data_IF_510013360928
#
_entry.id   IF_510013360928
#
_cell.length_a   1.000
_cell.length_b   1.000
_cell.length_c   1.000
_cell.angle_alpha   90.00
_cell.angle_beta   90.00
_cell.angle_gamma   90.00
#
_symmetry.space_group_name_H-M   'P 1'
#
loop_
_entity.id
_entity.type
_entity.pdbx_description
1 polymer ?
#
# COMPACT_ATOMS: atom_id res chain seq x y z
N UNK A 1 4.11 11.09 29.89
CA UNK A 1 2.74 9.66 29.34
C UNK A 1 2.55 9.88 27.68
N UNK A 2 1.92 10.87 27.50
CA UNK A 2 1.26 11.62 25.73
C UNK A 2 2.69 10.86 25.02
N UNK A 3 3.09 11.61 25.22
CA UNK A 3 4.52 12.21 23.78
C UNK A 3 5.67 10.61 24.15
N UNK A 4 5.22 9.70 25.00
CA UNK A 4 6.13 8.50 25.08
C UNK A 4 5.46 7.41 24.14
N UNK A 5 3.88 7.41 23.99
CA UNK A 5 3.04 7.06 23.46
C UNK A 5 2.84 7.26 21.76
N UNK A 6 3.03 8.58 21.32
CA UNK A 6 3.49 9.16 20.25
C UNK A 6 4.50 8.78 19.80
N UNK A 7 5.45 8.70 20.50
CA UNK A 7 6.69 8.25 19.34
C UNK A 7 6.79 6.38 19.08
N UNK A 8 6.26 5.78 20.01
CA UNK A 8 6.36 4.58 19.75
C UNK A 8 5.05 4.09 18.44
N UNK A 9 4.28 5.02 18.28
CA UNK A 9 3.18 4.90 17.02
C UNK A 9 3.48 5.17 16.03
N UNK A 10 4.75 6.38 16.06
CA UNK A 10 5.64 6.77 14.86
C UNK A 10 6.22 5.77 14.33
N UNK A 11 7.22 5.00 15.39
CA UNK A 11 8.30 3.84 15.05
C UNK A 11 7.49 2.71 14.32
N UNK A 12 6.23 2.28 14.99
CA UNK A 12 5.50 1.31 14.15
C UNK A 12 4.75 1.66 12.90
N UNK A 13 4.41 2.81 12.46
CA UNK A 13 3.85 3.37 11.34
C UNK A 13 5.40 3.23 10.45
N UNK A 14 6.40 3.79 10.32
CA UNK A 14 7.71 3.79 10.02
C UNK A 14 7.79 1.96 9.34
N UNK A 15 7.81 1.01 10.41
CA UNK A 15 8.32 -0.40 10.82
C UNK A 15 7.04 -1.03 9.81
N UNK A 16 5.70 -0.51 9.87
CA UNK A 16 4.88 -0.83 8.88
C UNK A 16 4.89 -0.85 7.20
N UNK A 17 5.27 0.84 7.00
CA UNK A 17 5.75 0.92 5.87
C UNK A 17 6.83 0.33 5.34
N UNK A 18 8.61 0.14 5.66
CA UNK A 18 9.14 -0.63 5.32
C UNK A 18 8.75 -2.02 5.45
N UNK A 19 7.99 -2.31 6.31
CA UNK A 19 7.98 -4.29 6.33
C UNK A 19 7.09 -4.08 4.88
N UNK A 20 6.06 -3.31 4.58
CA UNK A 20 5.37 -3.49 3.60
C UNK A 20 6.16 -3.19 1.58
N UNK A 21 6.81 -2.16 1.90
CA UNK A 21 7.81 -1.40 0.67
C UNK A 21 8.94 -2.41 0.66
N UNK A 22 9.14 -3.29 1.45
CA UNK A 22 10.36 -4.73 1.21
C UNK A 22 10.11 -5.88 1.11
N UNK A 23 8.32 -5.87 1.34
CA UNK A 23 7.43 -7.04 0.70
C UNK A 23 7.97 -8.15 2.19
N UNK A 24 8.26 -7.69 3.04
CA UNK A 24 8.31 -8.56 4.03
C UNK A 24 7.13 -8.94 4.61
N UNK A 25 5.99 -10.00 4.10
CA UNK A 25 4.84 -9.82 4.39
C UNK A 25 4.73 -10.58 5.79
N UNK A 26 4.84 -11.65 6.40
CA UNK A 26 4.59 -11.72 7.65
C UNK A 26 5.00 -10.72 8.51
N UNK A 27 6.42 -10.28 8.55
CA UNK A 27 6.33 -8.85 9.06
C UNK A 27 5.58 -7.57 9.50
N UNK A 28 4.56 -7.47 7.74
CA UNK A 28 4.03 -6.63 7.74
C UNK A 28 2.71 -6.70 8.44
N UNK A 29 2.36 -8.44 8.20
CA UNK A 29 0.72 -8.52 9.08
C UNK A 29 0.83 -8.41 10.66
N UNK A 30 2.28 -8.48 11.27
CA UNK A 30 2.60 -8.46 12.33
C UNK A 30 2.22 -7.07 13.29
N UNK A 31 2.88 -6.15 11.71
CA UNK A 31 2.86 -4.59 12.29
C UNK A 31 1.30 -4.28 12.34
N UNK A 32 0.39 -4.69 11.30
CA UNK A 32 -0.99 -4.48 11.70
C UNK A 32 -1.53 -4.68 12.64
N UNK A 33 -0.95 -6.08 13.45
CA UNK A 33 -1.65 -6.84 14.55
C UNK A 33 -1.37 -5.62 15.44
N UNK A 34 0.02 -5.28 15.55
CA UNK A 34 0.37 -4.74 16.75
C UNK A 34 0.12 -3.17 16.59
N UNK A 35 -0.40 -2.40 15.65
CA UNK A 35 -1.21 -1.42 15.33
C UNK A 35 -2.30 -1.22 15.85
N UNK A 36 -3.23 -2.23 15.37
CA UNK A 36 -4.76 -2.11 16.01
C UNK A 36 -4.45 -2.29 17.70
N UNK A 37 -3.54 -3.42 18.28
CA UNK A 37 -3.53 -3.50 19.57
C UNK A 37 -3.53 -2.05 20.26
N UNK A 38 -2.21 -1.36 19.94
CA UNK A 38 -1.61 -0.03 20.23
C UNK A 38 -2.74 0.88 20.40
N UNK A 39 -4.15 1.11 18.87
CA UNK A 39 -5.24 1.67 18.82
C UNK A 39 -6.06 1.45 19.78
N UNK A 40 -6.22 0.28 20.10
CA UNK A 40 -6.98 0.16 21.60
C UNK A 40 -6.89 0.76 22.69
N UNK A 41 -5.57 0.72 23.21
CA UNK A 41 -4.86 1.33 23.99
C UNK A 41 -4.88 3.20 24.23
N UNK A 42 -5.02 3.63 23.47
CA UNK A 42 -4.96 5.03 23.32
C UNK A 42 -6.00 5.90 22.30
N UNK A 43 -6.92 7.02 23.41
CA UNK A 43 -8.58 7.38 22.94
C UNK A 43 -7.91 8.62 22.42
N UNK A 44 -6.98 8.76 22.05
CA UNK A 44 -6.26 9.98 21.29
C UNK A 44 -5.40 9.44 19.78
N UNK A 45 -6.38 9.73 19.20
CA UNK A 45 -5.38 9.74 17.53
C UNK A 45 -4.93 11.10 17.02
N UNK A 46 -4.12 11.31 16.38
CA UNK A 46 -3.31 12.96 15.50
C UNK A 46 -3.99 12.04 14.33
N UNK A 47 -4.42 13.10 13.36
CA UNK A 47 -5.20 13.02 11.84
C UNK A 47 -4.57 12.63 11.39
N UNK A 48 -3.11 13.01 11.26
CA UNK A 48 -2.08 12.66 9.87
C UNK A 48 -1.36 11.49 10.04
N UNK A 49 -0.89 10.98 11.34
CA UNK A 49 -0.26 9.53 11.80
C UNK A 49 -1.30 8.16 11.31
N UNK A 50 -3.19 8.61 11.40
CA UNK A 50 -3.97 7.53 11.04
C UNK A 50 -4.02 7.29 9.05
N UNK A 51 -3.62 8.67 8.60
CA UNK A 51 -3.87 8.23 6.99
C UNK A 51 -2.62 7.39 6.73
N UNK A 52 -1.79 7.33 7.16
CA UNK A 52 -0.11 6.35 6.62
C UNK A 52 -0.60 4.99 6.85
N UNK A 53 -0.91 5.09 8.25
CA UNK A 53 -1.71 4.05 8.84
C UNK A 53 -2.52 2.97 8.26
N UNK A 54 -3.76 3.73 7.52
CA UNK A 54 -4.77 3.47 6.73
C UNK A 54 -4.73 2.69 5.67
N UNK A 55 -3.86 3.47 5.03
CA UNK A 55 -3.35 3.29 3.74
C UNK A 55 -2.27 2.17 3.89
N UNK A 56 -1.37 1.98 4.09
CA UNK A 56 -0.45 1.35 4.40
C UNK A 56 -1.34 -0.34 5.18
N UNK A 57 -1.82 -0.44 6.12
CA UNK A 57 -2.58 -1.97 6.42
C UNK A 57 -3.97 -1.82 5.14
N UNK A 58 -4.49 -0.81 4.97
CA UNK A 58 -5.09 -1.60 3.55
C UNK A 58 -4.36 -1.75 2.90
N UNK A 59 -3.37 -2.05 2.16
CA UNK A 59 -2.32 -2.29 1.21
C UNK A 59 -1.95 -3.83 1.62
N UNK A 60 -1.72 -4.05 2.62
CA UNK A 60 -1.03 -5.58 3.20
C UNK A 60 -2.04 -5.91 3.52
N UNK A 61 -3.34 -5.55 3.83
CA UNK A 61 -4.44 -6.59 4.00
C UNK A 61 -5.14 -6.91 1.99
N UNK A 62 -5.31 -6.19 1.63
CA UNK A 62 -5.11 -6.21 0.30
C UNK A 62 -4.64 -7.66 -0.45
N UNK A 63 -3.11 -7.18 -0.26
CA UNK A 63 -2.18 -8.66 -0.36
C UNK A 63 -2.73 -9.67 0.22
N UNK A 64 -2.58 -9.72 1.71
CA UNK A 64 -2.76 -10.89 2.51
C UNK A 64 -3.96 -12.12 2.06
N UNK A 65 -5.11 -10.96 1.01
CA UNK A 65 -6.29 -11.56 0.81
C UNK A 65 -5.78 -12.35 -0.11
N UNK A 66 -5.12 -11.85 -1.26
CA UNK A 66 -4.46 -12.33 -2.54
C UNK A 66 -3.52 -13.36 -2.81
N UNK A 67 -2.64 -13.42 -1.01
CA UNK A 67 -1.82 -14.70 -1.04
C UNK A 67 -2.55 -15.99 -0.81
N UNK A 68 -3.90 -15.70 -0.26
CA UNK A 68 -4.43 -16.80 0.85
C UNK A 68 -5.17 -16.96 -0.49
N UNK A 69 -5.54 -17.15 -1.45
CA UNK A 69 -6.76 -17.22 -2.34
C UNK A 69 -6.22 -18.57 -3.03
N UNK A 70 -7.59 -19.37 -2.93
CA UNK A 70 -7.60 -20.59 -3.11
C UNK A 70 -7.73 -21.50 -1.95
N UNK A 71 -7.08 -20.72 -0.50
CA UNK A 71 -7.17 -21.96 0.28
C UNK A 71 -8.71 -22.24 1.13
N UNK A 72 -9.37 -22.93 1.01
CA UNK A 72 -10.45 -23.33 1.17
C UNK A 72 -10.39 -23.31 3.18
N UNK A 73 -9.61 -22.45 3.70
CA UNK A 73 -9.41 -22.45 5.25
C UNK A 73 -8.09 -21.59 5.36
N UNK A 74 -8.06 -20.90 5.13
CA UNK A 74 -7.16 -19.72 5.14
C UNK A 74 -7.66 -18.92 6.80
N UNK A 75 -6.99 -18.88 7.54
CA UNK A 75 -7.76 -18.35 8.75
C UNK A 75 -7.74 -16.80 8.53
N UNK A 76 -8.50 -16.04 9.33
CA UNK A 76 -8.69 -14.67 9.06
C UNK A 76 -8.91 -14.09 7.44
N UNK A 77 -9.12 -14.67 6.56
CA UNK A 77 -9.48 -13.83 4.98
C UNK A 77 -10.84 -13.05 5.36
N UNK A 78 -11.38 -13.11 6.10
CA UNK A 78 -13.23 -12.42 6.20
C UNK A 78 -12.39 -11.05 6.45
N UNK A 79 -11.56 -11.52 8.13
CA UNK A 79 -10.91 -10.06 8.45
C UNK A 79 -10.24 -9.27 7.64
N UNK A 80 -9.39 -9.74 6.60
CA UNK A 80 -8.06 -9.07 5.74
C UNK A 80 -9.29 -8.28 4.74
N UNK A 81 -10.06 -9.01 4.40
CA UNK A 81 -11.59 -8.49 3.25
C UNK A 81 -12.06 -7.27 4.07
N UNK A 82 -12.07 -7.21 5.40
CA UNK A 82 -12.68 -6.16 5.78
C UNK A 82 -11.81 -5.19 5.95
N UNK A 83 -10.31 -5.42 6.56
CA UNK A 83 -9.98 -4.12 6.57
C UNK A 83 -9.50 -3.66 5.43
N UNK A 84 -9.33 -4.15 4.40
CA UNK A 84 -8.73 -3.19 3.06
C UNK A 84 -9.92 -2.31 2.99
N UNK A 85 -11.04 -3.08 3.06
CA UNK A 85 -12.25 -2.56 2.57
C UNK A 85 -13.00 -0.95 3.05
N UNK A 86 -12.52 -1.22 4.20
CA UNK A 86 -12.62 -0.29 5.20
C UNK A 86 -11.71 0.61 5.08
N UNK A 87 -10.50 0.25 4.96
CA UNK A 87 -9.42 1.39 4.82
C UNK A 87 -9.85 2.19 3.64
N UNK A 88 -10.27 1.05 2.50
CA UNK A 88 -10.53 2.27 1.29
C UNK A 88 -11.70 3.62 1.04
N UNK A 89 -12.75 3.02 2.16
CA UNK A 89 -13.99 3.43 2.29
C UNK A 89 -13.41 4.55 3.44
N UNK A 90 -12.09 4.63 4.18
CA UNK A 90 -12.12 5.93 4.95
C UNK A 90 -11.11 6.96 3.66
N UNK A 91 -10.53 6.49 3.31
CA UNK A 91 -9.68 6.93 1.93
C UNK A 91 -10.34 7.90 1.29
N UNK A 92 -11.35 7.19 0.57
CA UNK A 92 -12.67 7.75 -0.32
C UNK A 92 -12.93 9.05 0.48
N UNK A 93 -13.74 8.52 1.36
CA UNK A 93 -14.13 9.54 2.25
C UNK A 93 -13.27 10.57 2.49
N UNK A 94 -11.82 10.61 2.63
CA UNK A 94 -11.01 12.22 3.04
C UNK A 94 -10.89 12.41 1.57
N UNK A 95 -10.64 11.77 0.89
CA UNK A 95 -10.55 12.57 -0.86
C UNK A 95 -11.56 13.27 -0.95
N UNK A 96 -12.96 12.57 -0.57
CA UNK A 96 -14.07 13.82 -1.41
C UNK A 96 -14.40 14.71 -0.20
N UNK A 97 -14.23 14.44 0.90
CA UNK A 97 -14.44 15.47 2.15
C UNK A 97 -13.50 16.43 2.46
N UNK A 98 -11.81 16.21 2.41
CA UNK A 98 -10.77 16.78 2.91
C UNK A 98 -10.05 17.38 1.67
N UNK A 99 -9.15 16.50 0.78
CA UNK A 99 -8.60 16.55 -0.14
C UNK A 99 -8.45 15.59 -1.55
N UNK A 100 -9.01 15.76 -2.44
CA UNK A 100 -8.46 14.35 -3.55
C UNK A 100 -6.71 14.57 -4.00
N UNK A 101 -6.68 15.78 -4.08
CA UNK A 101 -5.35 16.29 -4.55
C UNK A 101 -4.41 15.32 -3.43
N UNK A 102 -4.48 15.29 -1.99
CA UNK A 102 -3.44 14.29 -1.01
C UNK A 102 -3.71 13.03 -0.73
N UNK A 103 -5.55 12.55 -0.86
CA UNK A 103 -6.09 11.20 -0.53
C UNK A 103 -6.29 10.61 -1.95
N UNK A 104 -6.86 10.88 -2.73
CA UNK A 104 -7.59 9.96 -4.05
C UNK A 104 -6.21 9.21 -4.60
N UNK A 105 -4.74 9.28 -4.78
CA UNK A 105 -3.88 8.80 -5.31
C UNK A 105 -3.86 7.32 -4.41
N UNK A 106 -3.94 7.98 -3.34
CA UNK A 106 -3.96 6.50 -2.21
C UNK A 106 -4.95 5.76 -1.61
N UNK A 107 -6.37 6.38 -2.04
CA UNK A 107 -7.46 5.57 -2.61
C UNK A 107 -7.48 4.44 -3.75
N UNK A 108 -7.09 4.95 -4.91
CA UNK A 108 -7.18 4.33 -6.19
C UNK A 108 -5.98 3.36 -5.89
N UNK A 109 -4.34 3.69 -5.69
CA UNK A 109 -4.02 1.81 -5.54
C UNK A 109 -4.44 1.00 -4.51
N UNK A 110 -4.86 1.59 -3.39
CA UNK A 110 -5.25 0.19 -2.37
C UNK A 110 -7.04 -0.23 -3.50
N UNK A 111 -7.54 0.67 -4.00
CA UNK A 111 -8.92 0.05 -4.88
C UNK A 111 -8.26 -0.77 -6.22
N UNK A 112 -7.13 -0.44 -6.62
CA UNK A 112 -6.30 -1.49 -7.54
C UNK A 112 -5.91 -2.89 -7.29
N UNK A 113 -5.19 -2.57 -5.96
CA UNK A 113 -4.93 -4.46 -4.76
C UNK A 113 -5.96 -5.06 -4.75
N UNK A 114 -7.34 -4.48 -4.00
CA UNK A 114 -8.45 -5.26 -3.93
C UNK A 114 -8.72 -5.59 -4.78
N UNK A 115 -9.12 -4.98 -6.16
CA UNK A 115 -9.24 -5.72 -7.78
C UNK A 115 -8.86 -6.66 -8.05
N UNK A 116 -7.20 -6.85 -7.98
CA UNK A 116 -6.39 -8.11 -7.86
C UNK A 116 -6.80 -8.85 -7.48
N UNK A 117 -6.99 -8.75 -6.17
CA UNK A 117 -7.43 -9.74 -4.93
C UNK A 117 -8.68 -10.37 -5.23
N UNK A 118 -9.68 -9.44 -6.26
CA UNK A 118 -10.93 -9.84 -6.39
C UNK A 118 -11.18 -10.57 -8.03
N UNK A 119 -10.02 -10.76 -8.71
CA UNK A 119 -10.01 -10.88 -10.38
C UNK A 119 -10.51 -9.84 -11.07
N UNK A 120 -10.97 -8.50 -10.39
CA UNK A 120 -11.41 -7.27 -11.54
C UNK A 120 -10.15 -6.65 -12.07
N UNK A 121 -9.58 -7.36 -13.28
CA UNK A 121 -8.19 -6.79 -13.52
C UNK A 121 -8.98 -5.45 -14.77
N UNK A 122 -10.03 -5.43 -14.56
CA UNK A 122 -9.91 -3.96 -15.56
C UNK A 122 -10.29 -2.83 -14.43
N UNK A 123 -10.88 -3.53 -13.65
CA UNK A 123 -11.05 -2.09 -12.28
C UNK A 123 -9.75 -1.80 -11.53
N UNK A 124 -8.41 -2.73 -12.12
CA UNK A 124 -7.45 -2.83 -11.67
C UNK A 124 -6.63 -2.01 -12.45
N UNK A 125 -6.20 -2.42 -13.26
CA UNK A 125 -5.51 -1.83 -14.54
C UNK A 125 -6.17 0.04 -14.54
N UNK A 126 -6.95 0.12 -14.36
CA UNK A 126 -7.65 1.87 -14.44
C UNK A 126 -6.98 2.10 -13.40
N UNK A 127 -7.28 1.53 -12.28
CA UNK A 127 -7.11 2.21 -10.52
C UNK A 127 -5.36 2.40 -10.62
N UNK A 128 -5.14 1.66 -10.77
CA UNK A 128 -3.46 1.71 -10.58
C UNK A 128 -2.82 3.09 -11.79
N UNK A 129 -3.26 3.15 -13.17
CA UNK A 129 -3.31 4.40 -13.74
C UNK A 129 -3.88 5.39 -13.06
N UNK A 130 -4.47 5.46 -12.61
CA UNK A 130 -5.57 6.80 -11.68
C UNK A 130 -4.36 7.12 -10.81
N UNK A 131 -3.66 5.89 -10.14
CA UNK A 131 -2.96 5.95 -9.12
C UNK A 131 -1.73 6.51 -9.45
N UNK A 132 -1.04 6.51 -10.51
CA UNK A 132 0.23 6.75 -11.05
C UNK A 132 0.05 8.14 -10.95
N UNK A 133 -0.68 8.58 -12.08
CA UNK A 133 -1.24 9.91 -12.50
C UNK A 133 -1.60 10.84 -11.40
N UNK A 134 -2.56 10.72 -10.71
CA UNK A 134 -2.44 11.29 -9.16
C UNK A 134 -1.64 11.81 -8.37
N UNK A 135 -0.89 10.41 -8.07
CA UNK A 135 0.60 10.62 -7.17
C UNK A 135 1.46 11.35 -8.19
N UNK A 136 1.32 11.50 -9.50
CA UNK A 136 2.86 12.44 -9.88
C UNK A 136 2.29 13.69 -10.22
N UNK A 137 0.81 14.07 -10.60
CA UNK A 137 0.54 15.40 -10.48
C UNK A 137 0.54 16.14 -8.82
N UNK A 138 0.28 15.06 -7.78
CA UNK A 138 0.33 15.71 -6.59
C UNK A 138 1.55 16.08 -5.94
N UNK A 139 2.85 15.71 -6.66
CA UNK A 139 3.87 15.65 -6.54
C UNK A 139 4.44 14.71 -5.13
N UNK A 140 3.83 13.45 -5.02
CA UNK A 140 3.97 12.53 -3.93
C UNK A 140 4.93 11.21 -4.42
N UNK A 141 6.20 11.40 -4.70
CA UNK A 141 7.29 10.66 -6.10
C UNK A 141 6.93 9.28 -4.97
N UNK A 142 7.23 9.41 -3.92
CA UNK A 142 7.15 7.82 -3.05
C UNK A 142 6.01 7.13 -3.50
N UNK A 143 4.79 7.42 -3.55
CA UNK A 143 3.75 7.06 -3.95
C UNK A 143 3.67 6.57 -5.39
N UNK A 144 3.62 7.64 -6.20
CA UNK A 144 4.11 7.29 -7.55
C UNK A 144 4.97 6.00 -7.82
N UNK A 145 6.07 6.38 -6.93
CA UNK A 145 7.24 5.09 -7.05
C UNK A 145 6.54 3.64 -7.12
N UNK A 146 5.07 3.45 -5.26
CA UNK A 146 5.31 2.63 -5.15
C UNK A 146 3.66 2.24 -5.78
N UNK A 147 2.95 3.22 -6.65
CA UNK A 147 2.20 2.73 -7.75
C UNK A 147 2.47 2.12 -8.83
N UNK A 148 3.95 2.75 -9.08
CA UNK A 148 4.49 1.91 -10.35
C UNK A 148 5.49 0.32 -10.11
N UNK A 149 5.28 0.56 -8.98
CA UNK A 149 6.50 -1.09 -8.79
C UNK A 149 4.89 -2.22 -8.80
N UNK A 150 3.75 -1.55 -7.77
CA UNK A 150 2.65 -2.49 -7.73
C UNK A 150 2.32 -2.92 -9.31
N UNK A 151 2.25 -1.41 -10.04
CA UNK A 151 1.35 -1.81 -11.18
C UNK A 151 2.09 -2.93 -12.02
N UNK A 152 3.87 -2.59 -11.70
CA UNK A 152 4.63 -3.40 -12.75
C UNK A 152 4.54 -5.09 -11.83
N UNK A 153 4.70 -4.93 -10.86
CA UNK A 153 4.79 -6.55 -10.49
C UNK A 153 3.04 -7.06 -10.82
N UNK A 154 1.79 -6.08 -10.86
CA UNK A 154 0.80 -7.33 -11.39
C UNK A 154 1.06 -6.99 -12.65
N UNK A 155 1.53 -6.55 -13.71
CA UNK A 155 1.47 -7.16 -15.15
C UNK A 155 2.74 -8.15 -15.45
N UNK A 156 3.76 -8.48 -14.49
CA UNK A 156 4.36 -9.79 -14.21
C UNK A 156 3.48 -10.68 -14.09
N UNK A 157 2.72 -10.67 -12.96
CA UNK A 157 1.82 -11.61 -12.53
C UNK A 157 1.14 -11.69 -13.42
N UNK A 158 1.02 -11.62 -14.65
CA UNK A 158 -0.45 -11.64 -15.71
C UNK A 158 0.57 -12.29 -16.69
N UNK A 159 2.07 -12.37 -16.71
CA UNK A 159 2.65 -12.70 -18.24
C UNK A 159 3.02 -12.02 -18.73
N UNK A 160 2.57 -10.67 -18.51
CA UNK A 160 2.93 -9.18 -19.25
C UNK A 160 4.15 -8.58 -19.20
N UNK A 161 5.21 -8.60 -19.22
CA UNK A 161 6.98 -8.87 -18.84
C UNK A 161 7.34 -7.56 -19.12
N UNK A 162 7.40 -6.98 -20.74
CA UNK A 162 7.38 -5.92 -20.85
C UNK A 162 6.58 -4.87 -20.49
N UNK A 163 5.49 -4.67 -20.15
CA UNK A 163 4.16 -3.78 -19.62
C UNK A 163 5.12 -3.58 -17.83
N UNK A 164 5.32 -4.66 -17.65
CA UNK A 164 5.68 -5.04 -16.34
C UNK A 164 7.34 -4.36 -15.65
N UNK A 165 8.06 -4.65 -17.15
CA UNK A 165 9.67 -3.88 -16.62
C UNK A 165 9.16 -2.53 -16.92
N UNK A 166 8.55 -2.03 -17.84
CA UNK A 166 8.07 -0.36 -17.93
C UNK A 166 7.81 0.51 -16.61
N UNK A 167 7.12 0.05 -15.86
CA UNK A 167 6.66 0.47 -14.69
C UNK A 167 7.78 0.28 -13.72
N UNK A 168 8.31 -1.33 -13.78
CA UNK A 168 9.05 -1.37 -12.42
C UNK A 168 10.18 -0.37 -12.71
N UNK A 169 11.04 -0.06 -13.82
CA UNK A 169 11.94 0.64 -14.20
C UNK A 169 11.93 2.20 -13.84
N UNK A 170 10.49 2.38 -13.80
CA UNK A 170 9.91 4.02 -13.69
C UNK A 170 9.99 3.93 -12.44
N UNK A 171 9.34 2.72 -11.66
CA UNK A 171 9.50 2.76 -10.18
C UNK A 171 10.62 3.21 -9.37
N UNK A 172 11.72 2.27 -10.24
CA UNK A 172 13.43 2.63 -10.08
C UNK A 172 13.89 4.08 -10.55
N UNK A 173 13.08 4.57 -11.00
CA UNK A 173 13.67 6.05 -11.19
C UNK A 173 13.29 7.14 -10.57
N UNK A 174 11.86 6.81 -9.91
CA UNK A 174 11.64 7.68 -9.00
C UNK A 174 12.02 7.32 -7.54
N UNK A 175 12.12 6.26 -7.16
CA UNK A 175 13.29 6.35 -5.72
C UNK A 175 14.13 6.47 -5.72
N UNK A 176 15.25 6.46 -6.67
CA UNK A 176 16.62 6.78 -6.84
C UNK A 176 16.25 8.34 -6.78
N UNK A 177 15.15 9.35 -7.62
CA UNK A 177 14.75 10.75 -7.26
C UNK A 177 14.16 11.09 -5.78
N UNK A 178 13.75 10.24 -5.36
CA UNK A 178 12.70 10.58 -3.70
C UNK A 178 14.19 10.28 -2.57
N UNK A 179 15.51 9.72 -3.38
CA UNK A 179 16.70 9.26 -2.33
C UNK A 179 16.83 8.01 -1.94
N UNK A 180 15.31 7.16 -2.39
CA UNK A 180 15.94 5.79 -1.14
C UNK A 180 16.57 4.43 -2.35
N UNK A 181 17.68 4.64 -2.54
CA UNK A 181 18.34 4.20 -3.04
C UNK A 181 18.55 2.53 -2.47
N UNK A 182 18.01 2.60 -1.81
CA UNK A 182 17.95 0.67 -0.92
C UNK A 182 16.87 0.08 -1.70
N UNK A 183 15.87 1.02 -1.70
CA UNK A 183 14.27 0.73 -1.98
C UNK A 183 14.39 0.22 -3.94
N UNK A 184 15.22 1.63 -4.55
CA UNK A 184 15.32 1.09 -5.95
C UNK A 184 16.03 0.38 -6.26
N UNK A 185 17.07 -0.09 -5.42
CA UNK A 185 18.27 -1.45 -6.14
C UNK A 185 17.38 -2.84 -5.25
N UNK A 186 16.49 -2.78 -4.40
CA UNK A 186 15.18 -3.93 -4.41
C UNK A 186 14.41 -4.32 -5.58
N UNK A 187 14.05 -2.84 -5.87
CA UNK A 187 12.79 -3.22 -7.54
C UNK A 187 13.86 -3.78 -8.49
N UNK A 188 15.11 -3.23 -8.79
CA UNK A 188 15.46 -3.82 -9.66
C UNK A 188 15.79 -4.84 -9.59
N UNK A 189 16.26 -5.39 -8.38
CA UNK A 189 16.50 -6.98 -8.29
C UNK A 189 15.12 -7.78 -8.88
N UNK A 190 14.05 -7.27 -8.73
CA UNK A 190 13.08 -8.07 -9.16
C UNK A 190 12.76 -8.25 -10.80
N UNK A 191 13.27 -7.68 -11.49
CA UNK A 191 13.50 -7.38 -12.82
C UNK A 191 14.01 -8.55 -14.01
N UNK A 192 15.29 -9.03 -12.94
CA UNK A 192 16.24 -9.87 -13.16
C UNK A 192 15.75 -11.48 -13.04
N UNK A 193 14.89 -11.61 -12.13
CA UNK A 193 14.02 -13.05 -11.73
C UNK A 193 13.01 -13.36 -12.70
#
# INVERSE_FOLDING_TARGET
>A
EKGVRDYFRYLFCCRLCLAYLFRRHNLAEDMVKACEEMAQLSKFCSSLETITETFYMGLIAAEANQRRRGVESAPDIERWQQLANSSLKLLTKWAEEGSEWNFLHKADLLRAEIAVANNDYDTAVASYRSAIVGAGKSGYINEEALSCERAGLFYYAQGEVEEGKLYLSRAVSLYKVWGARRKALDVLLLMGT
#
